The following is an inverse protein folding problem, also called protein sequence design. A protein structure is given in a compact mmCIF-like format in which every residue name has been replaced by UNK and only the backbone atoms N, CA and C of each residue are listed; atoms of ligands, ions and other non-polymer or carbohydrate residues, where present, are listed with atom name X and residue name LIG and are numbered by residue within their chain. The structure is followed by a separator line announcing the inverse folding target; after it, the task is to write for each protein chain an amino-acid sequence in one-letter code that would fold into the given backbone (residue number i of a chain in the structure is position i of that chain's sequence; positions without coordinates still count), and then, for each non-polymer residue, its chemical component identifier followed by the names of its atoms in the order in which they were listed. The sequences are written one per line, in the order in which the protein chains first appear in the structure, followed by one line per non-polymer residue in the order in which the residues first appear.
data_IF_632251338163
#
_entry.id   IF_632251338163
#
_cell.length_a   1.000
_cell.length_b   1.000
_cell.length_c   1.000
_cell.angle_alpha   90.00
_cell.angle_beta   90.00
_cell.angle_gamma   90.00
#
_symmetry.space_group_name_H-M   'P 1'
#
loop_
_entity.id
_entity.type
_entity.pdbx_description
1 polymer ?
#
# COMPACT_ATOMS: atom_id res chain seq x y z
N UNK A 1 -2.54 -4.59 27.43
CA UNK A 1 -3.82 -3.53 27.24
C UNK A 1 -4.00 -3.68 28.35
N UNK A 2 -4.78 -2.67 28.99
CA UNK A 2 -5.51 -2.46 30.41
C UNK A 2 -7.10 -3.26 30.26
N UNK A 3 -7.46 -3.57 31.57
CA UNK A 3 -8.96 -3.90 31.74
C UNK A 3 -9.75 -2.54 31.17
N UNK A 4 -9.67 -1.46 31.64
CA UNK A 4 -10.64 -0.18 31.27
C UNK A 4 -10.42 -0.37 29.51
N UNK A 5 -9.34 -0.30 29.16
CA UNK A 5 -9.32 -0.35 27.13
C UNK A 5 -10.04 -1.59 26.81
N UNK A 6 -9.82 -2.49 27.02
CA UNK A 6 -11.11 -3.65 26.71
C UNK A 6 -12.29 -3.89 26.96
N UNK A 7 -12.86 -3.44 28.17
CA UNK A 7 -14.25 -2.60 28.33
C UNK A 7 -14.73 -1.70 27.47
N UNK A 8 -14.08 -0.89 27.10
CA UNK A 8 -14.30 0.15 26.05
C UNK A 8 -14.88 -0.18 24.85
N UNK A 9 -13.31 -1.06 24.34
CA UNK A 9 -13.51 -1.03 23.02
C UNK A 9 -14.85 -2.51 22.69
N UNK A 10 -15.16 -3.46 23.82
CA UNK A 10 -16.11 -4.23 23.42
C UNK A 10 -17.39 -3.20 23.45
N UNK A 11 -17.62 -2.04 24.28
CA UNK A 11 -18.93 -1.13 23.92
C UNK A 11 -19.06 -0.61 22.71
N UNK A 12 -17.78 -0.17 22.45
CA UNK A 12 -17.75 0.32 20.35
C UNK A 12 -18.01 -0.41 20.00
N UNK A 13 -17.49 -2.13 19.87
CA UNK A 13 -17.74 -3.47 19.14
C UNK A 13 -19.68 -3.67 19.00
N UNK A 14 -20.08 -3.22 20.34
CA UNK A 14 -21.47 -3.45 20.31
C UNK A 14 -22.27 -2.11 19.49
N UNK A 15 -21.96 -0.52 19.88
CA UNK A 15 -22.90 0.69 19.43
C UNK A 15 -22.38 0.49 17.80
N UNK A 16 -20.97 0.06 17.27
CA UNK A 16 -20.69 0.16 15.85
C UNK A 16 -20.76 -1.47 15.28
N UNK A 17 -21.71 -2.06 15.76
CA UNK A 17 -21.61 -3.76 15.20
C UNK A 17 -22.01 -3.46 13.14
N UNK A 18 -22.66 -2.53 13.13
CA UNK A 18 -22.75 -2.22 11.22
C UNK A 18 -21.55 -1.75 10.58
N UNK A 19 -20.88 -0.91 11.33
CA UNK A 19 -19.28 -0.80 10.62
C UNK A 19 -18.58 -1.54 10.78
N UNK A 20 -18.01 -1.85 9.15
CA UNK A 20 -16.98 -2.49 8.89
C UNK A 20 -15.68 -1.74 9.68
N UNK A 21 -15.63 -0.35 9.42
CA UNK A 21 -14.06 -0.04 9.86
C UNK A 21 -14.74 1.48 10.97
N UNK A 22 -14.11 1.56 12.27
CA UNK A 22 -14.70 2.65 13.06
C UNK A 22 -13.19 3.43 13.58
N UNK A 23 -13.28 4.83 13.50
CA UNK A 23 -12.51 5.59 13.83
C UNK A 23 -12.29 6.09 15.52
N UNK A 24 -11.59 5.67 16.69
CA UNK A 24 -11.39 6.25 18.06
C UNK A 24 -10.51 6.67 18.41
N UNK A 25 -11.04 7.17 19.73
CA UNK A 25 -9.74 8.04 20.61
C UNK A 25 -9.78 7.30 22.06
N UNK A 26 -8.12 6.52 22.30
CA UNK A 26 -8.37 6.74 23.90
C UNK A 26 -7.11 6.93 24.56
N UNK A 27 -7.01 7.67 25.45
CA UNK A 27 -5.97 8.22 26.17
C UNK A 27 -5.11 9.06 25.20
N UNK A 28 -5.65 9.89 24.90
CA UNK A 28 -5.20 11.00 23.35
C UNK A 28 -4.56 9.95 22.19
N UNK A 29 -4.51 9.01 22.28
CA UNK A 29 -4.17 7.80 20.89
C UNK A 29 -5.02 7.71 19.87
N UNK A 30 -4.97 7.79 18.66
CA UNK A 30 -5.95 6.99 17.41
C UNK A 30 -5.91 6.03 17.17
N UNK A 31 -7.27 5.00 16.92
CA UNK A 31 -6.95 3.62 16.98
C UNK A 31 -8.19 3.88 15.51
N UNK A 32 -8.45 2.31 14.95
CA UNK A 32 -9.35 1.40 14.39
C UNK A 32 -9.82 -0.11 14.97
N UNK A 33 -11.19 0.40 14.84
CA UNK A 33 -11.69 -1.01 15.36
C UNK A 33 -11.93 -1.67 14.22
N UNK A 34 -11.47 -2.69 13.39
CA UNK A 34 -11.91 -3.41 12.68
C UNK A 34 -12.86 -4.74 12.91
N UNK A 35 -14.34 -5.02 11.95
CA UNK A 35 -15.31 -5.60 12.35
C UNK A 35 -15.80 -6.13 10.78
N UNK A 36 -15.99 -7.88 10.34
CA UNK A 36 -16.32 -8.41 9.68
C UNK A 36 -17.59 -8.00 8.70
N UNK A 37 -16.94 -7.77 7.69
CA UNK A 37 -17.93 -6.92 6.68
C UNK A 37 -19.57 -7.94 6.62
N UNK A 38 -20.71 -7.09 6.93
CA UNK A 38 -21.92 -7.76 6.52
C UNK A 38 -22.57 -7.25 5.57
N UNK A 39 -22.38 -8.04 4.40
CA UNK A 39 -22.57 -8.31 3.53
C UNK A 39 -23.86 -8.58 3.11
N UNK A 40 -25.01 -8.25 2.00
CA UNK A 40 -26.65 -8.41 1.98
C UNK A 40 -26.43 -8.69 0.84
N UNK A 41 -27.37 -9.66 -0.01
CA UNK A 41 -28.03 -9.09 -1.29
C UNK A 41 -26.91 -10.09 -2.52
N UNK A 42 -26.57 -9.48 -3.24
CA UNK A 42 -25.69 -10.17 -4.71
C UNK A 42 -24.07 -10.02 -3.72
N UNK A 43 -23.98 -9.22 -2.70
CA UNK A 43 -22.31 -9.38 -2.34
C UNK A 43 -22.06 -10.45 -1.57
N UNK A 44 -22.64 -11.28 -0.81
CA UNK A 44 -22.88 -12.64 -0.55
C UNK A 44 -22.57 -13.38 -2.01
N UNK A 45 -22.71 -12.95 -2.96
CA UNK A 45 -22.73 -14.08 -3.86
C UNK A 45 -20.94 -13.88 -4.45
N UNK A 46 -20.37 -12.38 -4.62
CA UNK A 46 -19.25 -11.99 -4.65
C UNK A 46 -18.28 -12.37 -3.73
N UNK A 47 -18.65 -12.22 -2.62
CA UNK A 47 -17.67 -12.58 -1.14
C UNK A 47 -18.12 -13.69 -0.86
N UNK A 48 -18.31 -14.46 -0.60
CA UNK A 48 -18.90 -15.64 -0.09
C UNK A 48 -18.07 -16.08 1.54
N UNK A 49 -16.76 -15.40 1.50
CA UNK A 49 -16.39 -15.72 3.36
C UNK A 49 -16.26 -14.55 3.76
N UNK A 50 -16.71 -13.92 4.39
CA UNK A 50 -16.16 -12.49 4.69
C UNK A 50 -15.46 -12.28 5.96
N UNK A 51 -16.27 -13.46 6.95
CA UNK A 51 -15.25 -13.95 8.03
C UNK A 51 -14.23 -14.47 8.25
N UNK A 52 -14.12 -15.48 7.04
CA UNK A 52 -12.60 -16.00 6.38
C UNK A 52 -11.92 -15.14 6.27
N UNK A 53 -12.24 -13.94 5.35
CA UNK A 53 -11.25 -13.34 4.89
C UNK A 53 -10.62 -12.30 6.34
N UNK A 54 -11.81 -12.24 7.01
CA UNK A 54 -11.06 -11.15 8.12
C UNK A 54 -10.40 -12.06 8.87
N UNK A 55 -10.59 -12.98 9.46
CA UNK A 55 -9.45 -13.94 9.96
C UNK A 55 -8.48 -13.98 9.13
N UNK A 56 -8.39 -14.25 8.00
CA UNK A 56 -6.78 -14.21 7.21
C UNK A 56 -6.44 -12.78 7.35
N UNK A 57 -7.05 -11.45 7.61
CA UNK A 57 -6.03 -10.62 7.29
C UNK A 57 -5.73 -10.52 9.14
N UNK A 58 -6.03 -10.65 9.68
CA UNK A 58 -5.73 -10.45 11.27
C UNK A 58 -4.60 -11.75 11.48
N UNK A 59 -4.65 -12.75 10.87
CA UNK A 59 -3.78 -13.84 10.80
C UNK A 59 -2.50 -12.94 9.99
N UNK A 60 -2.48 -12.60 8.87
CA UNK A 60 -1.67 -11.92 7.72
C UNK A 60 -0.62 -10.99 8.73
N UNK A 61 -1.77 -9.82 9.36
CA UNK A 61 -1.26 -9.32 10.45
C UNK A 61 0.20 -9.28 11.25
N UNK A 62 -0.85 -10.08 12.09
CA UNK A 62 0.20 -10.88 13.36
C UNK A 62 1.32 -11.72 12.66
N UNK A 63 1.31 -12.57 11.56
CA UNK A 63 2.35 -13.44 11.17
C UNK A 63 3.76 -12.49 10.86
N UNK A 64 3.03 -10.96 9.33
CA UNK A 64 3.64 -10.16 9.32
C UNK A 64 4.57 -9.68 10.34
N UNK A 65 3.50 -8.76 11.48
CA UNK A 65 4.22 -8.12 12.74
C UNK A 65 5.61 -9.07 13.28
N UNK A 66 5.65 -10.42 13.39
CA UNK A 66 6.37 -11.45 13.60
C UNK A 66 7.76 -10.97 13.28
N UNK A 67 7.15 -11.20 11.84
CA UNK A 67 8.46 -11.16 10.56
C UNK A 67 9.44 -9.19 10.88
N UNK A 68 8.82 -8.73 11.42
CA UNK A 68 9.35 -7.13 11.94
C UNK A 68 9.16 -6.00 10.43
N UNK A 69 7.69 -6.93 10.10
CA UNK A 69 7.54 -6.55 8.82
C UNK A 69 6.55 -5.03 9.59
N UNK A 70 6.59 -3.36 8.41
CA UNK A 70 6.34 -2.54 8.80
C UNK A 70 4.77 -2.28 8.67
N UNK A 71 3.89 -2.88 9.69
CA UNK A 71 2.52 -3.09 9.52
C UNK A 71 1.91 -2.68 10.73
N UNK A 72 0.58 -1.99 10.85
CA UNK A 72 -0.18 -1.58 11.74
C UNK A 72 -0.05 -2.66 12.72
N UNK A 73 -0.11 -1.96 14.04
CA UNK A 73 0.28 -2.82 15.63
C UNK A 73 -1.20 -2.63 16.00
N UNK A 74 -1.41 -4.41 15.71
CA UNK A 74 -2.40 -4.95 16.60
C UNK A 74 -2.94 -4.75 18.02
N UNK A 75 -3.44 -3.51 18.54
CA UNK A 75 -3.80 -3.89 19.97
C UNK A 75 -4.09 -4.05 20.92
N UNK A 76 -5.40 -5.12 20.38
CA UNK A 76 -6.61 -5.74 20.91
C UNK A 76 -7.30 -6.58 19.37
N UNK A 77 -7.76 -7.70 19.72
CA UNK A 77 -8.67 -8.64 18.93
C UNK A 77 -9.11 -9.64 19.49
N UNK A 78 -10.29 -10.12 19.11
CA UNK A 78 -11.02 -11.36 19.24
C UNK A 78 -11.91 -12.19 18.21
N UNK A 79 -12.68 -12.89 18.14
CA UNK A 79 -13.35 -13.75 17.05
C UNK A 79 -13.41 -12.55 16.25
N UNK A 80 -14.54 -12.10 16.06
CA UNK A 80 -15.11 -11.00 15.39
C UNK A 80 -14.65 -9.13 15.58
N UNK A 81 -13.69 -9.50 16.00
CA UNK A 81 -13.35 -7.77 15.92
C UNK A 81 -11.43 -7.87 15.65
N UNK A 82 -11.09 -6.59 15.67
CA UNK A 82 -9.62 -6.41 15.85
C UNK A 82 -9.19 -4.81 16.19
N UNK A 83 -8.36 -4.19 16.67
CA UNK A 83 -7.93 -2.88 16.83
C UNK A 83 -6.81 -2.32 16.71
N UNK A 84 -6.79 -1.62 15.83
CA UNK A 84 -4.85 -0.99 14.81
C UNK A 84 -5.05 0.11 15.73
N UNK A 85 -3.50 0.37 15.81
CA UNK A 85 -2.94 1.86 16.53
C UNK A 85 -3.18 2.48 15.02
N UNK A 86 -3.28 3.67 15.00
CA UNK A 86 -3.67 4.75 14.22
C UNK A 86 -1.59 4.48 13.60
N UNK A 87 -1.48 4.85 12.10
CA UNK A 87 -0.32 4.53 11.47
C UNK A 87 0.24 5.79 11.00
N UNK A 88 -1.07 6.86 11.04
CA UNK A 88 -0.15 8.08 10.60
C UNK A 88 -0.74 8.25 9.19
N UNK A 89 -0.24 9.47 8.97
CA UNK A 89 -1.05 9.93 7.08
C UNK A 89 -0.56 9.11 6.09
N UNK A 90 -1.39 8.89 5.01
CA UNK A 90 -0.55 8.49 3.80
C UNK A 90 -0.08 9.01 3.00
N UNK A 91 1.23 8.20 2.44
CA UNK A 91 1.89 9.08 1.39
C UNK A 91 1.11 9.57 0.43
N UNK A 92 -0.34 9.16 -0.60
CA UNK A 92 -0.84 9.94 -1.20
C UNK A 92 -0.98 11.34 -0.55
N UNK A 93 -1.85 11.53 0.56
CA UNK A 93 -2.36 12.97 1.08
C UNK A 93 -0.85 13.75 1.63
N UNK A 94 0.15 13.05 2.14
CA UNK A 94 1.33 13.72 2.12
C UNK A 94 1.98 14.43 0.77
N UNK A 95 1.95 13.57 0.00
CA UNK A 95 2.46 14.18 -1.74
C UNK A 95 1.50 15.18 -2.05
N UNK A 96 0.21 15.27 -1.82
CA UNK A 96 -0.78 16.40 -2.36
C UNK A 96 -0.99 17.31 -1.50
N UNK A 97 -0.37 17.20 -0.28
CA UNK A 97 -0.23 18.36 0.83
C UNK A 97 0.31 19.59 -0.19
N UNK A 98 -0.52 20.80 -0.27
CA UNK A 98 0.37 22.27 -0.88
C UNK A 98 1.09 22.57 0.30
N UNK A 99 0.89 22.68 1.18
CA UNK A 99 2.13 22.88 2.58
C UNK A 99 3.01 22.17 2.41
N UNK A 100 3.46 21.58 2.15
CA UNK A 100 4.61 20.40 2.29
C UNK A 100 5.50 20.57 1.32
N UNK A 101 6.56 21.25 1.30
CA UNK A 101 7.44 21.41 -0.08
C UNK A 101 8.13 20.35 -0.38
N UNK A 102 8.45 20.73 -1.54
CA UNK A 102 9.35 19.87 -2.62
C UNK A 102 10.60 18.41 -1.99
N UNK A 103 11.30 19.16 -1.10
CA UNK A 103 12.45 18.30 -0.17
C UNK A 103 11.85 17.49 0.98
N UNK A 104 10.73 17.83 1.64
CA UNK A 104 10.09 17.09 2.30
C UNK A 104 9.33 15.66 1.98
N UNK A 105 8.45 16.05 0.68
CA UNK A 105 8.41 14.97 -0.22
C UNK A 105 8.88 14.10 -0.43
N UNK A 106 10.16 14.58 -0.93
CA UNK A 106 11.12 13.41 -1.54
C UNK A 106 11.65 12.93 0.15
N UNK A 107 12.04 13.56 0.71
CA UNK A 107 12.70 13.03 2.37
C UNK A 107 11.40 11.88 2.45
N UNK A 108 9.91 11.70 2.57
CA UNK A 108 9.37 10.90 2.90
C UNK A 108 8.89 10.01 2.08
N UNK A 109 9.07 10.38 0.41
CA UNK A 109 8.98 9.12 -0.31
C UNK A 109 9.95 8.04 -0.29
N UNK A 110 11.36 8.71 -0.18
CA UNK A 110 12.48 7.97 0.01
C UNK A 110 12.36 7.11 1.20
N UNK A 111 11.93 7.28 2.61
CA UNK A 111 11.63 6.56 3.79
C UNK A 111 10.69 5.16 3.25
N UNK A 112 9.86 5.53 2.48
CA UNK A 112 9.06 4.37 1.75
C UNK A 112 9.56 3.66 1.05
N UNK A 113 10.52 4.11 -0.42
CA UNK A 113 11.24 3.33 -0.76
C UNK A 113 11.87 2.49 0.55
N UNK A 114 12.86 2.55 0.78
CA UNK A 114 13.70 2.05 1.48
C UNK A 114 12.82 0.99 2.43
N UNK A 115 11.84 1.39 3.18
CA UNK A 115 10.97 0.52 3.48
C UNK A 115 10.34 -0.74 2.74
N UNK A 116 10.42 -0.43 1.96
CA UNK A 116 9.92 -1.18 0.59
C UNK A 116 10.66 -2.33 -0.15
N UNK A 117 12.12 -1.81 -0.25
CA UNK A 117 13.19 -2.44 -0.39
C UNK A 117 13.86 -3.59 0.50
N UNK A 118 13.13 -3.00 2.33
CA UNK A 118 13.61 -3.67 3.36
C UNK A 118 13.28 -4.73 3.42
N UNK A 119 11.32 -4.95 3.23
CA UNK A 119 10.56 -5.72 2.60
C UNK A 119 11.07 -7.08 2.03
N UNK A 120 11.32 -6.44 1.19
CA UNK A 120 11.77 -7.25 -0.17
C UNK A 120 13.12 -7.84 0.13
N UNK A 121 14.02 -7.44 0.84
CA UNK A 121 15.34 -8.27 1.29
C UNK A 121 14.84 -9.37 2.29
N UNK A 122 14.01 -9.52 2.73
CA UNK A 122 13.13 -10.37 3.53
C UNK A 122 12.47 -11.29 2.82
N UNK A 123 12.33 -11.44 1.64
CA UNK A 123 11.45 -12.16 1.09
C UNK A 123 9.83 -11.90 1.72
N UNK A 124 9.73 -10.63 1.84
CA UNK A 124 7.87 -10.30 1.61
C UNK A 124 7.62 -9.77 0.63
N UNK A 125 6.27 -9.54 0.48
CA UNK A 125 5.99 -8.56 -0.16
C UNK A 125 4.29 -8.49 0.01
N UNK A 126 4.24 -6.44 -0.12
CA UNK A 126 2.90 -6.07 -0.16
C UNK A 126 1.81 -7.01 -0.87
N UNK A 127 2.25 -7.34 -2.19
CA UNK A 127 1.04 -7.80 -2.83
C UNK A 127 0.27 -6.37 -3.88
N UNK A 128 0.38 -5.02 -3.52
CA UNK A 128 -0.12 -4.14 -3.95
C UNK A 128 -0.03 -2.71 -3.30
N UNK A 129 1.39 -2.45 -3.41
CA UNK A 129 2.05 -1.57 -2.38
C UNK A 129 2.01 0.36 -3.16
N UNK A 130 0.42 0.30 -3.33
CA UNK A 130 0.17 2.17 -3.56
C UNK A 130 0.40 3.12 -2.51
N UNK A 131 0.33 4.01 -3.04
CA UNK A 131 1.07 5.12 -1.66
C UNK A 131 -0.11 5.49 -1.09
N UNK A 132 -1.61 5.28 -1.43
CA UNK A 132 -2.37 5.48 -0.57
C UNK A 132 -2.46 4.07 0.67
N UNK A 133 -1.84 3.21 0.30
CA UNK A 133 -2.38 2.16 1.21
C UNK A 133 -0.46 1.94 2.04
N UNK A 134 0.11 2.98 1.55
CA UNK A 134 1.23 3.45 2.67
C UNK A 134 1.31 4.97 3.65
N UNK A 135 1.39 4.75 4.89
CA UNK A 135 1.56 5.87 5.62
C UNK A 135 2.76 5.95 6.41
N UNK A 136 3.33 7.38 6.62
CA UNK A 136 4.41 7.87 7.39
C UNK A 136 3.90 9.01 8.50
N UNK A 137 4.86 8.37 9.50
CA UNK A 137 4.96 9.52 10.58
C UNK A 137 6.11 9.46 11.22
N UNK A 138 6.77 10.63 11.09
CA UNK A 138 8.03 11.02 11.52
C UNK A 138 9.19 10.03 11.28
N UNK A 139 9.71 9.12 10.01
CA UNK A 139 10.48 8.47 9.72
C UNK A 139 9.88 6.99 9.80
N UNK A 140 8.93 6.81 10.27
CA UNK A 140 8.31 5.65 10.54
C UNK A 140 6.96 4.91 9.24
N UNK A 141 7.63 4.36 8.43
CA UNK A 141 6.40 4.18 7.40
C UNK A 141 5.88 2.72 7.78
N UNK A 142 4.52 2.50 7.63
CA UNK A 142 3.92 1.81 7.71
C UNK A 142 2.84 1.26 6.32
N UNK A 143 2.92 0.22 6.10
CA UNK A 143 1.86 -0.50 4.98
C UNK A 143 1.13 -1.28 5.58
N UNK A 144 -0.22 -0.30 4.61
CA UNK A 144 -1.43 -0.63 5.34
C UNK A 144 -2.03 -2.22 3.87
N UNK A 145 -3.36 -2.79 4.59
CA UNK A 145 -4.49 -3.39 3.49
C UNK A 145 -3.15 -4.52 2.54
N UNK A 146 -2.45 -4.93 3.26
CA UNK A 146 -1.52 -6.31 2.56
C UNK A 146 -2.29 -7.66 2.07
N UNK A 147 -2.59 -7.77 0.82
CA UNK A 147 -2.95 -8.55 -0.17
C UNK A 147 -2.66 -10.11 0.14
N UNK A 148 -3.12 -10.91 0.64
CA UNK A 148 -2.70 -12.46 1.76
C UNK A 148 -2.86 -13.19 0.28
N UNK A 149 -3.14 -12.80 -0.89
CA UNK A 149 -3.54 -13.94 -1.94
C UNK A 149 -2.86 -13.51 -2.96
N UNK A 150 -1.13 -13.66 -3.08
CA UNK A 150 -0.85 -14.07 -4.77
C UNK A 150 -0.83 -15.30 -4.99
N UNK A 151 -1.66 -15.78 -6.16
CA UNK A 151 -1.75 -17.27 -6.56
C UNK A 151 -0.17 -17.33 -7.05
N UNK A 152 0.52 -16.76 -7.50
CA UNK A 152 1.85 -16.92 -8.11
C UNK A 152 3.04 -17.45 -6.26
N UNK A 153 3.71 -18.52 -6.91
CA UNK A 153 4.94 -18.94 -6.18
C UNK A 153 6.14 -18.00 -6.33
N UNK A 154 6.22 -17.54 -7.70
CA UNK A 154 6.96 -17.09 -8.29
C UNK A 154 7.48 -15.71 -7.54
N UNK A 155 8.55 -15.46 -6.13
CA UNK A 155 9.17 -14.67 -5.71
C UNK A 155 9.37 -13.70 -6.20
N UNK A 156 10.42 -13.69 -7.43
CA UNK A 156 10.90 -12.70 -8.12
C UNK A 156 9.85 -11.72 -8.77
N UNK A 157 8.56 -12.54 -9.41
CA UNK A 157 7.38 -11.95 -10.05
C UNK A 157 6.52 -10.93 -9.23
N UNK A 158 6.41 -11.39 -7.95
CA UNK A 158 5.72 -10.83 -6.71
C UNK A 158 6.65 -9.27 -6.38
N UNK A 159 7.96 -9.43 -6.46
CA UNK A 159 8.86 -8.54 -6.08
C UNK A 159 8.61 -7.28 -7.16
N UNK A 160 8.47 -8.04 -8.63
CA UNK A 160 8.48 -6.70 -9.64
C UNK A 160 7.09 -6.21 -9.79
N UNK A 161 5.90 -7.05 -9.23
CA UNK A 161 4.70 -6.38 -9.31
C UNK A 161 4.67 -5.65 -8.04
N UNK A 162 5.30 -5.66 -7.23
CA UNK A 162 5.61 -4.57 -6.17
C UNK A 162 5.61 -3.72 -6.14
N UNK A 163 6.90 -3.41 -7.21
CA UNK A 163 7.46 -2.41 -7.69
C UNK A 163 6.81 -1.69 -8.77
N UNK A 164 6.40 -2.46 -9.62
CA UNK A 164 5.23 -1.61 -10.69
C UNK A 164 4.15 -1.11 -10.05
N UNK A 165 3.43 -1.55 -9.29
CA UNK A 165 2.28 -0.98 -8.47
C UNK A 165 2.59 0.28 -7.97
N UNK A 166 3.85 0.17 -6.91
CA UNK A 166 3.99 1.27 -6.46
C UNK A 166 4.64 2.38 -7.34
N UNK A 167 5.26 2.39 -8.41
CA UNK A 167 5.58 3.32 -9.39
C UNK A 167 4.72 3.95 -9.95
N UNK A 168 3.58 2.68 -10.49
CA UNK A 168 1.90 3.34 -11.21
C UNK A 168 1.64 4.15 -10.56
N UNK A 169 1.15 3.98 -8.76
CA UNK A 169 0.68 5.02 -7.94
C UNK A 169 0.99 6.26 -7.85
N UNK A 170 2.36 6.48 -7.92
CA UNK A 170 3.01 8.14 -8.04
C UNK A 170 2.38 8.43 -9.36
N UNK A 171 2.75 7.39 -10.74
CA UNK A 171 2.33 8.21 -11.80
C UNK A 171 0.78 8.57 -11.81
N UNK A 172 -0.19 7.99 -10.80
CA UNK A 172 -1.53 8.38 -10.84
C UNK A 172 -2.14 9.38 -10.39
N UNK A 173 -0.68 10.23 -9.28
CA UNK A 173 -1.05 11.53 -8.82
C UNK A 173 -0.69 12.32 -10.41
N UNK A 174 -1.91 13.51 -10.16
CA UNK A 174 -2.04 14.22 -11.27
C UNK A 174 -0.73 15.99 -10.91
N UNK A 175 -0.54 16.19 -9.13
CA UNK A 175 0.28 16.91 -8.62
C UNK A 175 1.54 16.95 -8.62
N UNK A 176 1.78 15.47 -8.66
CA UNK A 176 3.75 14.85 -9.10
C UNK A 176 4.03 14.90 -10.65
N UNK A 177 4.88 15.69 -10.39
CA UNK A 177 5.53 15.77 -11.35
C UNK A 177 6.45 15.01 -11.64
N UNK A 178 6.88 14.58 -13.72
CA UNK A 178 7.76 13.08 -14.48
C UNK A 178 8.96 13.64 -13.68
N UNK A 179 9.56 14.42 -12.88
CA UNK A 179 10.83 14.67 -12.97
C UNK A 179 10.42 14.36 -11.28
N UNK A 180 9.55 14.54 -11.07
CA UNK A 180 9.64 13.93 -8.88
C UNK A 180 10.18 12.42 -9.37
N UNK A 181 9.11 12.24 -9.99
CA UNK A 181 8.70 10.33 -10.07
C UNK A 181 10.13 9.90 -10.83
N UNK A 182 10.97 10.47 -11.55
CA UNK A 182 12.03 10.25 -12.07
C UNK A 182 13.50 10.13 -11.17
N UNK A 183 13.13 11.63 -10.14
CA UNK A 183 14.32 11.34 -9.29
C UNK A 183 13.68 10.00 -8.19
N UNK A 184 12.82 9.68 -8.14
CA UNK A 184 12.33 8.66 -6.90
C UNK A 184 12.70 7.33 -7.53
N UNK A 185 12.27 7.33 -9.04
CA UNK A 185 12.88 5.93 -9.77
C UNK A 185 14.59 6.20 -9.42
N UNK A 186 15.16 6.84 -9.86
CA UNK A 186 16.51 6.84 -9.64
C UNK A 186 17.34 6.74 -8.19
N UNK A 187 16.19 6.63 -7.07
CA UNK A 187 16.83 6.88 -5.47
C UNK A 187 16.49 4.90 -5.43
N UNK A 188 15.24 4.61 -6.23
CA UNK A 188 14.69 3.25 -5.57
C UNK A 188 15.62 2.32 -6.48
N UNK A 189 16.08 2.41 -7.44
CA UNK A 189 17.45 2.03 -8.37
C UNK A 189 18.61 1.76 -7.86
N UNK A 190 19.26 3.26 -6.95
CA UNK A 190 20.48 2.87 -6.19
C UNK A 190 20.38 2.14 -5.03
N UNK A 191 19.10 1.91 -4.54
CA UNK A 191 19.06 0.87 -3.05
C UNK A 191 18.58 0.02 -2.64
N UNK A 192 17.72 -0.45 -4.55
CA UNK A 192 17.64 -1.82 -4.43
C UNK A 192 18.03 -3.03 -4.65
N UNK A 193 17.83 -4.38 -4.36
CA UNK A 193 18.93 -5.00 -5.25
C UNK A 193 19.20 -5.11 -7.13
N UNK A 194 20.00 -4.96 -7.43
CA UNK A 194 20.28 -5.02 -8.80
C UNK A 194 19.33 -5.87 -10.00
N UNK A 195 19.22 -7.03 -9.41
CA UNK A 195 18.72 -8.32 -9.67
C UNK A 195 16.76 -7.50 -9.82
N UNK A 196 16.64 -7.06 -8.74
CA UNK A 196 14.99 -6.70 -8.78
C UNK A 196 14.49 -5.62 -10.03
N UNK A 197 15.75 -4.85 -9.95
CA UNK A 197 15.89 -3.44 -10.87
C UNK A 197 15.60 -4.31 -12.43
N UNK A 198 16.72 -4.86 -12.52
CA UNK A 198 16.63 -5.40 -13.65
C UNK A 198 15.67 -6.18 -14.28
N UNK A 199 14.66 -7.31 -13.45
CA UNK A 199 13.95 -7.66 -13.81
C UNK A 199 12.77 -7.09 -14.09
N UNK A 200 12.65 -5.77 -13.55
CA UNK A 200 10.93 -5.16 -13.43
C UNK A 200 11.39 -4.40 -14.75
N UNK A 201 12.37 -3.84 -15.50
CA UNK A 201 12.85 -3.45 -16.52
C UNK A 201 12.91 -4.38 -17.75
N UNK A 202 13.03 -5.61 -17.40
CA UNK A 202 12.87 -6.84 -19.01
C UNK A 202 11.61 -7.07 -18.81
N UNK A 203 10.44 -6.87 -17.75
CA UNK A 203 9.31 -6.87 -17.78
C UNK A 203 8.49 -5.88 -18.77
N UNK A 204 9.15 -4.46 -18.19
CA UNK A 204 8.55 -3.39 -18.75
C UNK A 204 8.92 -3.59 -20.69
N UNK A 205 9.78 -3.83 -20.68
CA UNK A 205 10.59 -3.82 -22.66
C UNK A 205 9.67 -5.19 -22.62
N UNK A 206 9.64 -6.19 -22.46
CA UNK A 206 7.98 -7.18 -22.93
C UNK A 206 7.01 -6.73 -23.21
N UNK A 207 6.52 -6.01 -22.51
CA UNK A 207 5.24 -5.33 -22.67
C UNK A 207 4.86 -3.72 -23.60
N UNK A 208 6.37 -3.62 -23.78
CA UNK A 208 6.47 -2.20 -24.99
C UNK A 208 5.29 -1.85 -25.46
N UNK A 209 5.39 -3.00 -26.49
CA UNK A 209 4.41 -2.97 -27.58
C UNK A 209 2.89 -2.31 -27.06
N UNK A 210 2.31 -2.92 -25.96
CA UNK A 210 1.33 -2.03 -25.30
C UNK A 210 0.86 -0.84 -25.12
N UNK A 211 2.18 0.29 -24.86
CA UNK A 211 2.64 1.56 -24.53
C UNK A 211 2.19 2.04 -26.29
N UNK A 212 3.23 1.28 -27.28
CA UNK A 212 3.45 1.79 -28.41
C UNK A 212 0.98 1.59 -29.18
N UNK A 213 0.86 0.45 -28.92
CA UNK A 213 -0.66 0.07 -29.14
C UNK A 213 -1.77 1.33 -28.40
N UNK A 214 -1.33 1.79 -27.58
CA UNK A 214 -2.30 2.68 -26.74
C UNK A 214 -1.56 4.56 -27.27
N UNK A 215 -0.76 4.86 -27.42
CA UNK A 215 -0.21 6.12 -28.04
C UNK A 215 -1.27 6.57 -29.02
N UNK A 216 -1.92 6.06 -29.58
CA UNK A 216 -3.25 7.12 -30.90
C UNK A 216 -4.29 7.31 -29.42
N UNK A 217 -4.60 6.94 -28.52
CA UNK A 217 -5.32 7.53 -27.09
C UNK A 217 -4.72 8.41 -26.21
N UNK A 218 -3.44 8.85 -26.45
CA UNK A 218 -3.10 9.70 -25.12
C UNK A 218 -3.54 11.12 -25.20
N UNK A 219 -4.65 11.81 -26.45
CA UNK A 219 -4.89 12.68 -26.03
C UNK A 219 -6.56 12.72 -25.48
N UNK A 220 -7.36 11.68 -25.34
CA UNK A 220 -8.35 11.13 -24.89
C UNK A 220 -7.88 10.14 -23.28
N UNK A 221 -6.79 10.04 -22.82
CA UNK A 221 -7.01 9.31 -22.03
C UNK A 221 -6.73 10.11 -20.57
N UNK A 222 -7.30 9.01 -19.94
CA UNK A 222 -8.31 9.34 -18.41
C UNK A 222 -6.80 8.70 -17.39
N UNK A 223 -6.89 9.30 -16.35
CA UNK A 223 -6.08 9.14 -15.01
C UNK A 223 -5.44 7.99 -15.21
N UNK A 224 -5.98 6.64 -15.50
CA UNK A 224 -5.31 5.32 -15.02
C UNK A 224 -4.62 5.00 -16.69
N UNK A 225 -5.08 5.53 -17.71
CA UNK A 225 -4.52 5.37 -18.49
C UNK A 225 -3.08 6.44 -19.01
N UNK A 226 -3.23 7.52 -18.26
CA UNK A 226 -2.11 7.97 -18.62
C UNK A 226 -1.12 7.87 -17.53
N UNK A 227 -1.60 6.97 -16.24
CA UNK A 227 -0.57 6.62 -15.34
C UNK A 227 0.30 5.44 -16.48
N UNK A 228 0.16 4.68 -16.81
CA UNK A 228 0.50 3.82 -17.54
C UNK A 228 1.18 4.29 -18.58
N UNK A 229 1.20 5.77 -19.67
CA UNK A 229 2.24 5.84 -20.51
C UNK A 229 3.09 7.00 -19.81
N UNK A 230 3.25 7.71 -18.39
CA UNK A 230 4.08 7.96 -17.61
C UNK A 230 4.85 6.92 -16.72
N UNK A 231 4.61 5.78 -16.34
CA UNK A 231 5.11 4.71 -16.06
C UNK A 231 6.15 4.26 -17.13
N UNK A 232 5.51 4.03 -18.57
CA UNK A 232 6.88 3.80 -19.70
C UNK A 232 7.46 4.36 -19.80
N UNK A 233 6.90 5.90 -20.04
CA UNK A 233 8.10 7.24 -20.45
C UNK A 233 9.22 7.49 -19.11
N UNK A 234 8.64 7.61 -17.91
CA UNK A 234 9.75 7.34 -17.19
C UNK A 234 10.68 6.29 -16.90
N UNK A 235 10.69 5.08 -16.68
CA UNK A 235 11.11 3.69 -16.31
C UNK A 235 11.58 3.22 -17.52
N UNK A 236 11.28 3.27 -19.12
CA UNK A 236 11.89 3.14 -20.14
C UNK A 236 12.46 3.80 -21.04
N UNK A 237 11.94 5.25 -21.06
CA UNK A 237 12.62 5.86 -21.84
C UNK A 237 13.26 7.21 -21.64
N UNK A 238 13.01 7.46 -20.55
CA UNK A 238 13.75 8.55 -19.72
C UNK A 238 15.45 8.09 -19.30
N UNK A 239 15.73 6.70 -19.49
CA UNK A 239 17.07 6.00 -19.13
C UNK A 239 18.03 6.15 -20.06
N UNK A 240 17.98 6.94 -20.96
CA UNK A 240 18.93 6.94 -22.35
C UNK A 240 19.76 8.37 -21.54
#
# INVERSE_FOLDING_TARGET
MSPEFRQYVNQLVIEHRDERIYPFQYEGKKFWLKQPEKLKGIWLLLKPYPKQSFKNELQTLLNLAEKKAPVPKVSYYDEDFFVLEDAGITLSQWLCDKEVNNQQKFSIIYDACLALIDLHTKNLVHGRPAIRDITWDKGKVTFLDFESRSSSQNQNWLIVRDMLFFFDSLCREEDISDDFIQKVALYYKAHCEVQNWHNMIVYLKRFRWIYYLLLPFKPIAKTDLIAVYRLFEILLIKEK
#
